data_IF_042188567321
#
_entry.id   IF_042188567321
#
_cell.length_a   1.000
_cell.length_b   1.000
_cell.length_c   1.000
_cell.angle_alpha   90.00
_cell.angle_beta   90.00
_cell.angle_gamma   90.00
#
_symmetry.space_group_name_H-M   'P 1'
#
loop_
_entity.id
_entity.type
_entity.pdbx_description
1 polymer ?
#
# COMPACT_ATOMS: atom_id res chain seq x y z
N UNK A 1 10.14 21.89 -31.66
CA UNK A 1 9.47 21.72 -30.77
C UNK A 1 9.68 20.16 -30.48
N UNK A 2 10.16 19.76 -28.94
CA UNK A 2 10.36 18.46 -28.86
C UNK A 2 9.01 17.73 -27.94
N UNK A 3 8.87 16.80 -28.52
CA UNK A 3 7.62 15.97 -27.68
C UNK A 3 8.08 15.20 -26.64
N UNK A 4 7.85 15.46 -25.27
CA UNK A 4 7.91 14.60 -23.99
C UNK A 4 6.90 13.70 -23.69
N UNK A 5 7.32 12.23 -23.73
CA UNK A 5 6.35 11.52 -23.19
C UNK A 5 6.88 10.71 -22.17
N UNK A 6 6.24 10.90 -21.14
CA UNK A 6 6.64 10.08 -19.46
C UNK A 6 6.02 8.82 -19.70
N UNK A 7 7.14 8.18 -19.31
CA UNK A 7 6.60 6.72 -18.57
C UNK A 7 6.80 6.51 -17.40
N UNK A 8 5.89 5.91 -16.56
CA UNK A 8 5.75 6.00 -15.25
C UNK A 8 6.07 4.39 -14.97
N UNK A 9 7.64 3.71 -14.51
CA UNK A 9 8.15 2.25 -14.49
C UNK A 9 7.19 1.65 -13.26
N UNK A 10 6.61 2.38 -12.07
CA UNK A 10 6.31 2.21 -10.87
C UNK A 10 5.03 1.95 -11.19
N UNK A 11 3.76 1.39 -11.97
CA UNK A 11 2.44 1.06 -12.54
C UNK A 11 1.91 0.30 -11.27
N UNK A 12 3.06 -0.80 -10.52
CA UNK A 12 2.59 -1.93 -9.78
C UNK A 12 2.26 -1.09 -8.39
N UNK A 13 2.95 0.43 -7.63
CA UNK A 13 2.29 0.93 -6.75
C UNK A 13 1.47 1.21 -6.56
N UNK A 14 0.48 1.56 -7.34
CA UNK A 14 -0.67 2.71 -7.47
C UNK A 14 -1.77 0.90 -7.72
N UNK A 15 -1.89 0.19 -8.85
CA UNK A 15 -2.37 -0.80 -8.50
C UNK A 15 -2.46 -1.87 -7.63
N UNK A 16 -1.00 -1.79 -7.22
CA UNK A 16 -0.99 -2.88 -6.00
C UNK A 16 -1.85 -2.61 -4.81
N UNK A 17 -2.50 -1.23 -4.86
CA UNK A 17 -3.14 -1.46 -3.75
C UNK A 17 -4.96 -1.53 -4.18
N UNK A 18 -5.09 -2.29 -5.09
CA UNK A 18 -6.08 -2.66 -5.96
C UNK A 18 -6.91 -1.52 -6.97
N UNK A 19 -6.43 -0.18 -6.87
CA UNK A 19 -7.00 0.50 -7.80
C UNK A 19 -7.22 0.22 -9.59
N UNK A 20 -8.49 0.73 -9.98
CA UNK A 20 -8.15 0.36 -11.16
C UNK A 20 -7.73 0.93 -12.51
N UNK A 21 -7.16 0.70 -13.68
CA UNK A 21 -6.06 1.01 -13.96
C UNK A 21 -6.94 2.34 -14.59
N UNK A 22 -8.19 2.70 -14.98
CA UNK A 22 -8.80 3.89 -14.70
C UNK A 22 -8.86 4.79 -14.24
N UNK A 23 -8.50 4.46 -12.22
CA UNK A 23 -8.26 5.50 -11.52
C UNK A 23 -6.77 6.10 -11.75
N UNK A 24 -6.05 5.25 -12.29
CA UNK A 24 -4.41 5.57 -12.28
C UNK A 24 -4.28 6.68 -13.57
N UNK A 25 -5.85 6.58 -14.89
CA UNK A 25 -5.40 7.28 -15.88
C UNK A 25 -6.41 8.67 -15.73
N UNK A 26 -7.29 8.89 -14.83
CA UNK A 26 -8.08 9.80 -14.03
C UNK A 26 -7.30 10.75 -13.20
N UNK A 27 -6.35 9.99 -12.55
CA UNK A 27 -5.46 11.00 -11.94
C UNK A 27 -4.14 11.51 -12.24
N UNK A 28 -4.12 10.82 -13.73
CA UNK A 28 -2.90 11.51 -14.68
C UNK A 28 -3.16 13.57 -15.12
N UNK A 29 -2.18 14.23 -14.80
CA UNK A 29 -2.16 15.44 -15.72
C UNK A 29 -2.27 15.52 -17.20
N UNK A 30 -4.00 15.77 -17.79
CA UNK A 30 -4.33 15.78 -18.84
C UNK A 30 -3.01 16.22 -20.25
N UNK A 31 -2.08 16.81 -19.87
CA UNK A 31 -0.89 17.30 -20.87
C UNK A 31 -0.14 15.71 -20.18
N UNK A 32 -0.24 15.20 -19.24
CA UNK A 32 0.64 13.63 -19.27
C UNK A 32 -0.25 12.58 -20.20
N UNK A 33 -1.24 12.54 -20.75
CA UNK A 33 -2.40 11.53 -21.80
C UNK A 33 -2.61 11.56 -22.87
N UNK A 34 -1.26 12.64 -23.61
CA UNK A 34 -1.53 12.25 -25.15
C UNK A 34 -2.47 11.01 -25.85
N UNK A 35 -3.09 10.27 -25.40
CA UNK A 35 -3.74 9.57 -25.74
C UNK A 35 -3.02 8.10 -25.75
N UNK A 36 -1.83 7.82 -25.51
CA UNK A 36 -0.83 7.02 -24.95
C UNK A 36 -0.84 6.62 -23.59
N UNK A 37 -1.14 5.05 -22.71
CA UNK A 37 -0.96 4.68 -21.61
C UNK A 37 0.17 3.89 -22.18
N UNK A 38 1.30 3.95 -21.09
CA UNK A 38 2.33 2.90 -21.10
C UNK A 38 2.42 2.43 -19.68
N UNK A 39 1.71 1.39 -19.26
CA UNK A 39 2.25 0.60 -17.61
C UNK A 39 2.92 -0.78 -17.86
N UNK A 40 3.85 -1.09 -16.95
CA UNK A 40 3.92 -2.01 -16.35
C UNK A 40 3.48 -3.09 -15.49
N UNK A 41 2.73 -3.83 -15.47
CA UNK A 41 2.22 -4.45 -14.82
C UNK A 41 3.15 -5.98 -14.50
N UNK A 42 2.85 -6.38 -13.16
CA UNK A 42 3.38 -7.54 -12.55
C UNK A 42 2.61 -8.91 -13.19
N UNK A 43 3.49 -9.86 -13.44
CA UNK A 43 3.05 -11.18 -13.26
C UNK A 43 1.54 -11.73 -12.82
N UNK A 44 1.81 -11.45 -11.53
CA UNK A 44 0.57 -11.35 -10.87
C UNK A 44 -0.67 -10.80 -11.26
N UNK A 45 -0.68 -9.98 -11.49
CA UNK A 45 -1.73 -8.82 -11.82
C UNK A 45 -1.83 -9.05 -13.54
N UNK A 46 -1.16 -9.95 -13.96
CA UNK A 46 -1.15 -10.06 -15.79
C UNK A 46 -2.28 -11.56 -15.15
N UNK A 47 -2.12 -12.24 -14.64
CA UNK A 47 -2.79 -13.40 -14.82
C UNK A 47 -4.19 -13.24 -13.74
N UNK A 48 -5.17 -12.45 -13.20
CA UNK A 48 -5.77 -11.90 -12.64
C UNK A 48 -6.19 -10.89 -13.61
N UNK A 49 -6.17 -10.16 -14.22
CA UNK A 49 -6.81 -8.78 -15.35
C UNK A 49 -6.79 -9.74 -16.76
N UNK A 50 -5.90 -10.57 -17.46
CA UNK A 50 -5.75 -11.26 -18.76
C UNK A 50 -5.99 -12.60 -18.60
N UNK A 51 -6.36 -13.65 -17.80
CA UNK A 51 -5.99 -15.13 -17.63
C UNK A 51 -7.52 -15.68 -17.63
N UNK A 52 -8.56 -14.51 -18.08
CA UNK A 52 -9.92 -14.75 -18.87
C UNK A 52 -10.62 -13.76 -19.74
N UNK A 53 -10.56 -14.33 -20.86
CA UNK A 53 -11.16 -13.65 -21.74
C UNK A 53 -12.31 -12.04 -21.35
N UNK A 54 -13.05 -13.04 -20.52
CA UNK A 54 -14.39 -11.51 -20.09
C UNK A 54 -13.48 -10.38 -19.46
N UNK A 55 -12.88 -10.90 -18.32
CA UNK A 55 -11.73 -9.83 -17.36
C UNK A 55 -10.75 -9.10 -18.44
N UNK A 56 -10.19 -9.71 -19.20
CA UNK A 56 -8.94 -9.11 -20.17
C UNK A 56 -10.06 -7.59 -20.70
N UNK A 57 -11.18 -8.20 -21.35
CA UNK A 57 -12.14 -7.18 -22.46
C UNK A 57 -12.27 -6.23 -21.58
N UNK A 58 -12.88 -6.30 -20.52
CA UNK A 58 -13.82 -5.16 -19.48
C UNK A 58 -12.34 -4.76 -18.77
N UNK A 59 -11.44 -4.91 -18.71
CA UNK A 59 -10.14 -4.35 -18.52
C UNK A 59 -9.60 -3.33 -19.35
N UNK A 60 -9.62 -4.24 -20.69
CA UNK A 60 -9.40 -3.00 -22.43
C UNK A 60 -9.99 -2.10 -22.21
N UNK A 61 -11.71 -2.25 -22.12
CA UNK A 61 -13.01 -1.21 -22.41
C UNK A 61 -12.90 -0.09 -21.38
N UNK A 62 -12.37 -0.59 -20.17
CA UNK A 62 -12.49 0.82 -18.89
C UNK A 62 -11.41 1.03 -19.38
N UNK A 63 -10.06 0.59 -19.83
CA UNK A 63 -8.90 1.37 -19.97
C UNK A 63 -9.08 2.33 -21.01
N UNK A 64 -9.31 1.65 -21.98
CA UNK A 64 -9.58 2.28 -23.73
C UNK A 64 -10.54 3.94 -23.07
N UNK A 65 -11.82 3.48 -22.43
CA UNK A 65 -12.80 4.33 -21.87
C UNK A 65 -11.90 5.63 -21.36
N UNK A 66 -11.70 5.28 -20.34
CA UNK A 66 -10.52 6.31 -19.27
C UNK A 66 -9.72 7.31 -20.35
N UNK A 67 -8.87 6.50 -21.13
CA UNK A 67 -7.61 7.17 -21.85
C UNK A 67 -8.43 8.23 -22.78
N UNK A 68 -9.69 7.85 -23.36
CA UNK A 68 -10.69 8.27 -24.62
C UNK A 68 -10.85 9.78 -23.85
N UNK A 69 -11.58 9.50 -22.22
CA UNK A 69 -11.89 11.05 -21.96
C UNK A 69 -10.93 11.74 -21.20
N UNK A 70 -9.64 11.09 -20.47
CA UNK A 70 -8.95 11.77 -19.97
C UNK A 70 -8.38 12.72 -21.66
N UNK A 71 -7.90 11.86 -23.01
CA UNK A 71 -7.46 12.60 -24.01
C UNK A 71 -8.26 13.47 -24.79
N UNK A 72 -9.61 13.58 -24.39
CA UNK A 72 -10.97 14.52 -24.80
C UNK A 72 -10.73 15.70 -23.56
N UNK A 73 -9.86 15.96 -23.04
CA UNK A 73 -10.29 17.01 -21.57
C UNK A 73 -11.37 16.84 -20.83
N UNK A 74 -11.87 15.61 -20.55
CA UNK A 74 -12.73 15.48 -19.50
C UNK A 74 -12.16 15.47 -18.18
N UNK A 75 -11.46 15.24 -17.82
CA UNK A 75 -10.16 15.07 -16.55
C UNK A 75 -10.54 16.13 -15.29
N UNK A 76 -11.75 16.98 -15.96
CA UNK A 76 -11.73 18.09 -15.28
C UNK A 76 -10.60 19.61 -15.49
N UNK A 77 -10.80 20.88 -14.77
CA UNK A 77 -10.22 21.96 -15.48
C UNK A 77 -8.31 21.48 -14.77
N UNK A 78 -8.24 22.44 -14.71
CA UNK A 78 -6.64 22.36 -14.38
C UNK A 78 -6.95 23.19 -12.87
N UNK A 79 -5.90 22.69 -11.70
CA UNK A 79 -6.30 23.28 -10.33
C UNK A 79 -5.71 24.68 -10.78
N UNK A 80 -6.38 25.42 -10.50
CA UNK A 80 -6.43 26.89 -10.22
C UNK A 80 -6.27 27.33 -8.80
N UNK A 81 -6.83 26.34 -8.21
CA UNK A 81 -6.87 26.59 -6.72
C UNK A 81 -5.84 26.26 -5.87
N UNK A 82 -4.65 27.75 -5.76
CA UNK A 82 -3.15 27.67 -5.11
C UNK A 82 -3.66 27.15 -3.25
N UNK A 83 -4.82 26.86 -2.93
CA UNK A 83 -5.09 26.71 -1.78
C UNK A 83 -4.62 25.00 -1.78
N UNK A 84 -5.29 24.31 -2.13
CA UNK A 84 -5.44 23.29 -2.27
C UNK A 84 -3.94 22.37 -2.57
N UNK A 85 -2.62 23.24 -3.71
CA UNK A 85 -1.64 23.19 -3.91
C UNK A 85 -0.88 23.03 -2.40
N UNK A 86 -0.90 24.24 -1.93
CA UNK A 86 -0.44 24.62 -0.23
C UNK A 86 -0.45 23.39 0.22
N UNK A 87 -2.58 23.28 0.64
CA UNK A 87 -2.42 21.71 1.24
C UNK A 87 -1.83 20.48 1.25
N UNK A 88 -1.48 20.32 -0.30
CA UNK A 88 -1.21 19.17 -0.65
C UNK A 88 0.34 19.21 0.03
N UNK A 89 1.28 20.55 -0.36
CA UNK A 89 2.64 20.61 -0.11
C UNK A 89 3.00 20.57 1.36
N UNK A 90 2.04 20.97 2.29
CA UNK A 90 1.85 20.88 3.58
C UNK A 90 1.98 19.23 4.28
N UNK A 91 0.62 18.76 3.37
CA UNK A 91 0.09 17.22 3.93
C UNK A 91 1.57 16.29 3.44
N UNK A 92 2.25 16.80 2.35
CA UNK A 92 3.20 15.96 2.11
C UNK A 92 4.74 15.95 2.87
N UNK A 93 4.56 17.22 2.89
CA UNK A 93 5.66 17.68 3.90
C UNK A 93 5.89 16.77 5.26
N UNK A 94 4.37 17.02 5.66
CA UNK A 94 4.31 16.17 7.15
C UNK A 94 4.19 14.88 7.37
N UNK A 95 3.55 14.05 5.78
CA UNK A 95 3.52 13.06 5.61
C UNK A 95 4.98 12.13 5.60
N UNK A 96 6.16 12.88 5.30
CA UNK A 96 7.80 12.37 4.66
C UNK A 96 8.15 12.51 6.17
N UNK A 97 7.84 14.12 6.86
CA UNK A 97 8.57 13.84 7.89
C UNK A 97 8.39 12.82 9.05
N UNK A 98 7.23 12.34 9.02
CA UNK A 98 6.79 11.41 10.22
C UNK A 98 6.94 10.24 9.73
N UNK A 99 6.95 10.01 8.12
CA UNK A 99 7.80 8.72 7.90
C UNK A 99 8.98 8.01 8.13
N UNK A 100 9.69 9.28 7.34
CA UNK A 100 11.21 9.40 7.70
C UNK A 100 11.72 9.24 8.98
N UNK A 101 10.98 9.51 10.32
CA UNK A 101 11.57 9.99 11.52
C UNK A 101 11.65 8.36 12.38
N UNK A 102 10.83 7.71 11.32
CA UNK A 102 10.64 6.33 12.13
C UNK A 102 11.73 5.47 11.15
N UNK A 103 11.27 5.55 9.99
CA UNK A 103 11.54 4.22 8.91
C UNK A 103 13.18 4.41 8.67
N UNK A 104 13.67 6.00 8.49
CA UNK A 104 14.49 5.93 7.97
C UNK A 104 16.46 6.53 9.40
N UNK A 105 15.48 7.62 10.55
CA UNK A 105 16.48 8.21 11.14
C UNK A 105 15.99 7.77 12.33
N UNK A 106 14.88 6.19 12.41
CA UNK A 106 15.81 5.64 13.77
C UNK A 106 16.32 4.60 13.51
N UNK A 107 17.65 3.80 14.06
CA UNK A 107 18.16 3.33 13.53
C UNK A 107 17.86 1.59 14.22
N UNK A 108 17.09 1.48 15.08
CA UNK A 108 16.12 0.33 15.71
C UNK A 108 15.50 -0.08 15.08
N UNK A 109 14.77 0.67 14.09
CA UNK A 109 13.62 -0.03 13.09
C UNK A 109 13.56 -1.24 12.46
N UNK A 110 14.87 -1.24 11.86
CA UNK A 110 15.08 -2.02 10.35
C UNK A 110 15.27 -3.59 11.43
N UNK A 111 15.68 -3.52 12.81
CA UNK A 111 15.39 -4.63 13.82
C UNK A 111 13.74 -5.02 13.88
N UNK A 112 13.44 -3.95 14.32
CA UNK A 112 12.24 -4.10 14.65
C UNK A 112 11.10 -4.34 13.16
N UNK A 113 11.37 -4.15 11.97
CA UNK A 113 10.72 -4.67 11.06
C UNK A 113 11.07 -6.26 10.96
N UNK A 114 12.29 -6.69 10.73
CA UNK A 114 12.71 -7.89 10.79
C UNK A 114 12.31 -9.01 12.27
N UNK A 115 12.36 -8.25 12.96
CA UNK A 115 11.33 -9.09 14.22
C UNK A 115 9.84 -9.21 13.81
N UNK A 116 9.19 -8.38 13.26
CA UNK A 116 7.88 -8.23 13.47
C UNK A 116 7.01 -8.60 12.18
N UNK A 117 8.39 -9.25 11.26
CA UNK A 117 7.66 -9.27 9.61
C UNK A 117 8.81 -10.51 9.22
N UNK A 118 8.25 -11.72 8.38
CA UNK A 118 8.67 -12.86 8.07
C UNK A 118 10.00 -12.29 6.46
N UNK A 119 10.64 -11.40 6.59
CA UNK A 119 11.56 -10.58 5.99
C UNK A 119 12.53 -11.80 5.65
N UNK A 120 13.19 -12.83 6.71
CA UNK A 120 14.34 -13.11 6.52
C UNK A 120 13.56 -14.57 5.85
N UNK A 121 12.52 -15.33 5.73
CA UNK A 121 11.79 -15.88 4.85
C UNK A 121 12.07 -15.52 3.31
N UNK A 122 11.63 -14.55 3.21
CA UNK A 122 11.45 -13.83 2.34
C UNK A 122 12.59 -13.47 0.95
N UNK A 123 13.20 -12.81 1.96
CA UNK A 123 15.24 -13.16 1.56
C UNK A 123 15.60 -14.46 1.00
N UNK A 124 14.77 -15.40 1.48
CA UNK A 124 15.16 -16.54 0.92
C UNK A 124 14.62 -17.25 -0.19
N UNK A 125 13.15 -16.31 -0.50
CA UNK A 125 12.59 -16.46 -1.79
C UNK A 125 13.09 -15.79 -3.47
N UNK A 126 12.82 -16.63 -4.20
CA UNK A 126 13.37 -15.96 -5.59
C UNK A 126 12.00 -15.41 -5.71
N UNK A 127 11.88 -14.08 -5.29
CA UNK A 127 10.75 -13.25 -5.69
C UNK A 127 11.20 -12.32 -6.75
N UNK A 128 10.90 -12.65 -8.38
CA UNK A 128 10.99 -11.88 -9.26
C UNK A 128 12.83 -12.03 -9.60
N UNK A 129 12.82 -11.70 -10.78
CA UNK A 129 14.24 -11.32 -11.30
C UNK A 129 15.17 -11.03 -10.85
N UNK A 130 15.31 -10.10 -9.83
CA UNK A 130 16.64 -9.43 -9.09
C UNK A 130 16.56 -9.69 -7.58
N UNK A 131 18.02 -9.77 -6.97
CA UNK A 131 18.21 -10.24 -5.73
C UNK A 131 17.30 -9.28 -4.37
N UNK A 132 16.85 -9.64 -3.28
CA UNK A 132 16.06 -9.07 -2.27
C UNK A 132 16.84 -7.48 -1.88
N UNK A 133 18.00 -7.45 -1.93
CA UNK A 133 19.18 -6.59 -1.86
C UNK A 133 19.65 -5.93 -2.55
N UNK A 134 20.20 -4.28 -2.26
CA UNK A 134 20.77 -4.05 -3.45
C UNK A 134 22.54 -3.97 -3.43
N UNK A 135 22.88 -4.80 -2.26
CA UNK A 135 24.13 -5.39 -1.68
C UNK A 135 24.56 -4.90 -0.39
N UNK A 136 25.93 -4.45 0.20
CA UNK A 136 26.51 -4.29 1.34
C UNK A 136 25.78 -3.24 2.24
N UNK A 137 24.65 -2.71 2.17
CA UNK A 137 24.03 -2.16 3.32
C UNK A 137 23.50 -2.39 4.34
N UNK A 138 23.54 -1.52 5.42
CA UNK A 138 22.82 -1.30 6.76
C UNK A 138 21.49 -0.97 6.67
N UNK A 139 20.38 -1.11 7.09
CA UNK A 139 18.99 -0.83 6.99
C UNK A 139 18.01 -0.53 5.81
N UNK A 140 16.89 0.07 5.93
CA UNK A 140 15.94 0.45 5.19
C UNK A 140 15.80 0.37 3.37
N UNK A 141 17.33 1.00 3.21
CA UNK A 141 17.85 1.66 2.35
C UNK A 141 18.38 0.28 1.35
N UNK A 142 18.78 -0.31 1.89
CA UNK A 142 19.48 -1.86 1.19
C UNK A 142 18.37 -2.47 0.79
N UNK A 143 16.98 -2.56 1.94
CA UNK A 143 16.10 -3.21 0.64
C UNK A 143 15.14 -2.70 -0.69
N UNK A 144 15.10 -3.70 -1.49
CA UNK A 144 14.27 -3.56 -2.79
C UNK A 144 12.89 -2.93 -2.14
N UNK A 145 11.89 -2.21 -2.87
CA UNK A 145 10.72 -1.85 -2.66
C UNK A 145 9.79 -2.95 -2.63
N UNK A 146 9.80 -4.00 -3.51
CA UNK A 146 9.49 -4.91 -3.41
C UNK A 146 9.33 -6.16 -2.26
N UNK A 147 10.21 -6.66 -1.60
CA UNK A 147 10.18 -7.71 -0.38
C UNK A 147 9.89 -6.61 0.58
N UNK A 148 9.94 -4.96 0.69
CA UNK A 148 9.69 -4.53 1.95
C UNK A 148 8.79 -4.11 1.73
N UNK A 149 7.72 -4.02 1.05
CA UNK A 149 6.20 -4.15 0.88
C UNK A 149 5.48 -4.93 0.93
N UNK A 150 6.12 -6.44 0.41
CA UNK A 150 5.33 -7.72 0.43
C UNK A 150 5.35 -8.03 2.18
N UNK A 151 6.74 -7.83 2.96
CA UNK A 151 6.94 -7.94 4.49
C UNK A 151 6.08 -7.29 5.25
N UNK A 152 5.86 -6.17 4.33
CA UNK A 152 5.03 -5.90 5.50
C UNK A 152 2.90 -6.20 5.05
N UNK A 153 3.07 -6.38 4.15
CA UNK A 153 1.60 -7.29 4.14
C UNK A 153 1.73 -8.34 4.70
N UNK A 154 2.30 -9.47 4.19
CA UNK A 154 2.88 -10.72 5.36
C UNK A 154 2.08 -10.64 6.70
N UNK A 155 3.00 -9.34 7.57
CA UNK A 155 2.29 -8.97 8.68
C UNK A 155 1.12 -8.32 9.48
N UNK A 156 0.46 -8.17 8.19
CA UNK A 156 -1.10 -7.34 8.05
C UNK A 156 -0.99 -6.00 8.85
N UNK A 157 0.85 -5.16 8.49
CA UNK A 157 1.16 -3.82 8.60
C UNK A 157 0.32 -3.22 7.57
N UNK A 158 0.75 -3.48 6.10
CA UNK A 158 0.59 -2.75 5.26
C UNK A 158 1.15 -1.26 5.33
N UNK A 159 2.42 -1.31 6.27
CA UNK A 159 2.67 0.02 6.92
C UNK A 159 3.28 1.08 5.64
N UNK A 160 3.73 0.57 4.77
CA UNK A 160 4.04 1.74 3.64
C UNK A 160 3.18 2.45 3.18
N UNK A 161 1.76 1.91 3.02
CA UNK A 161 0.64 1.99 2.03
C UNK A 161 0.04 3.13 2.85
N UNK A 162 0.17 3.79 4.33
CA UNK A 162 -0.73 4.63 4.57
C UNK A 162 -0.26 5.21 6.15
N UNK A 163 1.04 4.66 6.12
CA UNK A 163 1.87 5.40 7.33
C UNK A 163 2.09 6.85 7.58
N UNK A 164 2.05 7.97 8.07
CA UNK A 164 2.46 9.03 7.94
C UNK A 164 1.00 9.94 7.16
N UNK A 165 0.27 9.43 6.85
CA UNK A 165 -0.66 10.37 6.00
C UNK A 165 -1.82 10.90 7.26
N UNK A 166 -2.03 10.12 8.24
CA UNK A 166 -3.18 10.73 8.86
C UNK A 166 -2.41 12.04 9.44
N UNK A 167 -1.10 11.95 10.19
CA UNK A 167 -0.43 13.25 10.45
C UNK A 167 -0.02 14.13 9.50
N UNK A 168 -0.05 13.42 8.10
CA UNK A 168 -0.10 14.86 6.79
C UNK A 168 -1.33 15.16 6.63
N UNK A 169 -2.64 14.75 6.79
CA UNK A 169 -3.68 15.63 6.64
C UNK A 169 -4.44 16.16 8.17
N UNK A 170 -3.52 15.52 9.14
CA UNK A 170 -4.22 16.46 10.34
C UNK A 170 -3.36 18.14 10.50
N UNK A 171 -2.29 17.95 9.67
CA UNK A 171 -1.58 19.35 9.46
C UNK A 171 -2.38 20.21 8.80
N UNK A 172 -3.05 19.63 7.48
CA UNK A 172 -3.76 20.47 6.83
C UNK A 172 -5.20 20.81 7.72
N UNK A 173 -5.68 20.04 8.25
CA UNK A 173 -6.63 20.14 8.98
C UNK A 173 -6.53 21.55 10.17
N UNK A 174 -5.45 21.35 10.49
CA UNK A 174 -5.15 21.92 11.72
C UNK A 174 -4.61 23.53 11.01
N UNK A 175 -4.17 23.81 9.64
CA UNK A 175 -3.77 24.96 8.84
C UNK A 175 -4.87 25.83 7.91
N UNK A 176 -5.40 24.88 7.39
CA UNK A 176 -6.64 25.06 6.49
C UNK A 176 -8.36 24.97 6.62
N UNK A 177 -8.44 24.00 8.11
CA UNK A 177 -9.89 23.86 8.61
C UNK A 177 -10.04 22.22 7.57
N UNK A 178 -11.02 21.66 7.91
CA UNK A 178 -11.50 20.28 7.81
C UNK A 178 -11.80 20.34 6.76
N UNK A 179 -12.73 20.97 5.80
CA UNK A 179 -13.63 21.36 5.23
C UNK A 179 -12.51 20.62 3.76
N UNK A 180 -12.04 21.33 3.64
CA UNK A 180 -10.26 21.51 2.26
C UNK A 180 -10.67 20.37 2.26
N UNK A 181 -10.17 19.32 2.70
CA UNK A 181 -9.82 17.89 2.36
C UNK A 181 -11.23 17.06 2.01
N UNK A 182 -12.29 17.32 1.94
CA UNK A 182 -13.55 17.00 1.45
C UNK A 182 -14.00 17.59 0.34
N UNK A 183 -13.32 18.78 -0.15
CA UNK A 183 -13.89 19.67 -1.14
C UNK A 183 -12.53 18.58 -2.36
N UNK A 184 -11.34 18.95 -1.75
CA UNK A 184 -10.32 18.43 -2.34
C UNK A 184 -10.72 16.97 -2.95
N UNK A 185 -11.24 15.97 -1.98
CA UNK A 185 -11.70 14.79 -2.52
C UNK A 185 -12.67 14.75 -3.64
N UNK A 186 -13.86 15.68 -3.55
CA UNK A 186 -14.35 15.78 -4.18
C UNK A 186 -14.55 16.02 -6.08
N UNK A 187 -13.39 17.13 -5.87
CA UNK A 187 -13.10 17.69 -6.88
C UNK A 187 -11.71 17.70 -7.73
N UNK A 188 -10.73 17.22 -7.14
CA UNK A 188 -9.37 17.07 -7.20
C UNK A 188 -9.36 15.28 -7.62
N UNK A 189 -9.41 14.75 -9.05
CA UNK A 189 -9.26 13.52 -9.09
C UNK A 189 -7.79 12.90 -8.39
N UNK A 190 -6.73 13.57 -8.57
CA UNK A 190 -5.75 12.59 -8.36
C UNK A 190 -5.70 12.90 -6.76
N UNK A 191 -6.15 13.76 -5.80
CA UNK A 191 -6.31 13.88 -4.46
C UNK A 191 -7.49 12.34 -3.99
N UNK A 192 -8.37 12.42 -4.39
CA UNK A 192 -9.38 11.31 -4.36
C UNK A 192 -9.09 9.81 -4.62
N UNK A 193 -8.22 9.59 -5.89
CA UNK A 193 -7.71 8.33 -6.06
C UNK A 193 -6.30 8.27 -4.89
N UNK A 194 -5.77 9.00 -4.44
CA UNK A 194 -4.86 8.87 -3.57
C UNK A 194 -5.64 8.19 -2.02
N UNK A 195 -6.42 9.44 -1.73
CA UNK A 195 -7.47 8.58 -0.61
C UNK A 195 -7.84 7.53 -0.59
N UNK A 196 -8.41 7.20 -2.01
CA UNK A 196 -9.16 5.81 -2.34
C UNK A 196 -7.87 4.51 -1.88
N UNK A 197 -6.83 4.81 -2.56
CA UNK A 197 -5.72 3.91 -2.00
C UNK A 197 -4.95 3.62 -0.66
N UNK A 198 -5.04 5.23 0.16
CA UNK A 198 -4.94 4.92 1.16
C UNK A 198 -6.03 4.37 2.05
N UNK A 199 -7.12 4.49 1.85
CA UNK A 199 -8.30 3.68 2.51
C UNK A 199 -8.27 2.05 2.11
N UNK A 200 -7.75 1.81 0.66
CA UNK A 200 -7.57 0.10 0.37
C UNK A 200 -7.20 -0.16 1.25
N UNK A 201 -5.63 0.26 1.60
CA UNK A 201 -4.33 -0.22 2.20
C UNK A 201 -4.70 -0.34 3.96
N UNK A 202 -5.75 0.51 4.52
CA UNK A 202 -6.25 0.72 5.92
C UNK A 202 -7.00 -0.74 5.96
N UNK A 203 -7.91 -0.52 4.67
CA UNK A 203 -9.04 -1.68 4.88
C UNK A 203 -8.27 -3.11 4.82
N UNK A 204 -7.00 -3.21 3.92
CA UNK A 204 -6.49 -4.70 4.38
C UNK A 204 -5.74 -4.48 5.40
N UNK A 205 -5.09 -3.55 6.22
CA UNK A 205 -4.50 -3.78 7.37
C UNK A 205 -5.05 -4.51 8.76
N UNK A 206 -4.75 -4.82 9.53
CA UNK A 206 -5.44 -5.47 10.89
C UNK A 206 -4.48 -6.12 12.29
N UNK A 207 -4.92 -4.80 12.90
CA UNK A 207 -4.11 -4.55 13.90
C UNK A 207 -4.17 -5.17 14.86
N UNK A 208 -5.57 -5.57 14.57
CA UNK A 208 -5.22 -7.26 16.16
C UNK A 208 -4.16 -8.77 15.50
N UNK A 209 -4.30 -8.81 14.11
CA UNK A 209 -3.27 -9.57 13.87
C UNK A 209 -1.85 -9.28 13.58
N UNK A 210 -1.28 -8.19 13.63
CA UNK A 210 -0.28 -7.50 13.14
C UNK A 210 0.50 -7.71 14.88
N UNK A 211 -0.82 -7.19 15.83
CA UNK A 211 -0.43 -7.44 17.47
C UNK A 211 -0.12 -9.20 17.73
N UNK A 212 -0.27 -10.44 16.85
CA UNK A 212 0.42 -11.49 16.95
C UNK A 212 1.62 -11.39 16.33
N UNK A 213 2.41 -10.88 15.51
CA UNK A 213 3.71 -10.72 15.02
C UNK A 213 4.55 -9.58 16.40
N UNK A 214 3.92 -8.60 16.78
CA UNK A 214 4.30 -8.05 17.50
C UNK A 214 5.11 -8.99 18.83
N UNK A 215 4.17 -9.96 19.25
CA UNK A 215 4.78 -10.97 20.32
C UNK A 215 6.70 -11.58 19.88
N UNK A 216 6.92 -11.38 18.17
CA UNK A 216 8.04 -12.28 17.99
C UNK A 216 9.17 -10.69 18.36
N UNK A 217 9.00 -9.84 18.56
CA UNK A 217 9.86 -8.62 18.20
C UNK A 217 10.11 -8.48 20.11
N UNK A 218 11.40 -8.19 20.49
CA UNK A 218 11.88 -8.00 21.94
C UNK A 218 11.18 -6.60 22.42
N UNK A 219 10.94 -6.78 24.04
CA UNK A 219 9.94 -5.51 24.76
C UNK A 219 10.45 -4.31 24.44
N UNK A 220 11.62 -4.10 24.05
CA UNK A 220 11.91 -2.99 23.78
C UNK A 220 11.76 -2.07 22.18
N UNK A 221 11.12 -2.70 21.55
CA UNK A 221 10.39 -2.17 20.39
C UNK A 221 9.08 -1.80 20.80
N UNK A 222 8.21 -1.49 22.03
CA UNK A 222 7.07 -1.39 22.09
C UNK A 222 6.66 0.11 21.67
N UNK A 223 7.69 1.01 21.57
CA UNK A 223 7.26 1.99 21.11
C UNK A 223 6.87 2.63 19.59
N UNK A 224 7.57 1.41 18.85
CA UNK A 224 6.86 1.25 17.53
C UNK A 224 5.75 1.10 17.35
N UNK A 225 5.29 -0.29 17.81
CA UNK A 225 4.06 -0.83 17.93
C UNK A 225 2.92 0.49 18.22
N UNK A 226 3.03 1.18 19.97
CA UNK A 226 2.31 2.19 20.02
C UNK A 226 1.89 3.40 18.76
N UNK A 227 3.51 4.17 17.95
CA UNK A 227 3.62 5.10 17.20
C UNK A 227 2.43 4.71 16.41
N UNK A 228 2.90 3.37 15.98
CA UNK A 228 2.05 2.69 14.62
C UNK A 228 0.76 2.46 14.67
N UNK A 229 0.34 2.42 15.52
CA UNK A 229 -1.66 1.84 15.89
C UNK A 229 -1.48 3.69 15.98
N UNK A 230 -1.26 4.37 17.02
CA UNK A 230 -1.65 5.57 16.72
C UNK A 230 -1.94 6.44 15.75
N UNK A 231 -0.93 6.12 14.55
CA UNK A 231 -0.48 6.45 13.56
C UNK A 231 -2.20 6.02 12.52
N UNK A 232 -2.45 4.71 12.40
CA UNK A 232 -3.28 3.94 12.17
C UNK A 232 -4.54 4.53 12.69
N UNK A 233 -4.93 4.62 13.48
CA UNK A 233 -6.40 5.31 14.14
C UNK A 233 -6.05 6.59 13.63
N UNK A 234 -5.47 7.55 13.56
CA UNK A 234 -5.27 8.97 13.01
C UNK A 234 -5.50 8.89 11.68
N UNK A 235 -5.04 7.63 10.58
CA UNK A 235 -5.27 7.68 8.84
C UNK A 235 -6.38 7.67 8.80
N UNK A 236 -6.92 6.57 10.07
CA UNK A 236 -8.35 6.01 9.35
C UNK A 236 -9.11 6.98 9.93
N UNK A 237 -9.79 7.89 11.15
CA UNK A 237 -10.36 8.70 11.30
C UNK A 237 -10.53 10.03 10.51
N UNK A 238 -9.39 10.70 9.72
CA UNK A 238 -9.06 11.39 8.57
C UNK A 238 -9.71 11.06 7.46
N UNK A 239 -9.23 9.66 7.06
CA UNK A 239 -10.17 9.34 5.60
C UNK A 239 -11.62 9.19 5.92
N UNK A 240 -11.99 8.82 7.08
CA UNK A 240 -13.50 8.44 7.13
C UNK A 240 -14.13 10.00 7.31
N UNK A 241 -13.91 10.88 7.84
CA UNK A 241 -13.73 12.21 7.56
C UNK A 241 -14.20 12.85 6.41
N UNK A 242 -12.82 12.43 5.49
CA UNK A 242 -12.89 13.38 4.25
C UNK A 242 -13.85 12.66 3.49
N UNK A 243 -13.98 11.47 3.77
CA UNK A 243 -15.41 10.64 2.69
C UNK A 243 -16.67 10.77 3.17
N UNK A 244 -16.84 11.00 3.99
CA UNK A 244 -18.12 11.15 5.13
C UNK A 244 -18.34 10.07 5.46
N UNK A 245 -17.77 9.00 5.54
CA UNK A 245 -18.00 7.88 5.65
C UNK A 245 -18.10 6.90 7.25
N UNK A 246 -18.85 5.67 7.61
CA UNK A 246 -18.49 5.53 8.81
C UNK A 246 -17.87 4.41 9.17
N UNK A 247 -17.32 3.51 7.96
CA UNK A 247 -16.56 2.33 7.97
C UNK A 247 -15.68 2.66 6.48
N UNK A 248 -14.69 2.09 6.68
CA UNK A 248 -14.10 1.60 5.49
C UNK A 248 -14.38 1.24 4.51
N UNK A 249 -14.10 1.44 2.89
CA UNK A 249 -14.90 1.09 2.11
C UNK A 249 -16.55 0.98 1.82
N UNK A 250 -17.58 1.85 2.78
CA UNK A 250 -18.68 2.03 2.81
C UNK A 250 -19.11 2.30 1.29
N UNK A 251 -18.44 3.39 0.45
CA UNK A 251 -18.72 3.76 -0.74
C UNK A 251 -18.24 2.56 -1.70
N UNK A 252 -17.95 1.05 -1.35
CA UNK A 252 -16.97 -0.01 -2.09
C UNK A 252 -17.75 -1.37 -1.32
N UNK A 253 -19.09 -1.57 -1.27
CA UNK A 253 -19.49 -2.75 -0.73
C UNK A 253 -19.13 -4.06 -1.17
N UNK A 254 -19.00 -3.96 -2.17
CA UNK A 254 -18.51 -5.41 -2.96
C UNK A 254 -17.08 -5.60 -2.29
N UNK A 255 -15.99 -4.60 -2.33
CA UNK A 255 -14.93 -4.81 -1.87
C UNK A 255 -14.82 -4.91 -0.29
N UNK A 256 -15.63 -4.44 0.55
CA UNK A 256 -15.65 -4.18 1.36
C UNK A 256 -15.90 -5.33 2.03
N UNK A 257 -17.17 -6.02 1.35
CA UNK A 257 -17.38 -7.71 1.92
C UNK A 257 -16.79 -8.84 1.86
N UNK A 258 -15.77 -8.54 0.50
CA UNK A 258 -14.66 -9.30 -0.39
C UNK A 258 -13.33 -9.36 0.56
N UNK A 259 -13.51 -8.73 1.16
CA UNK A 259 -12.04 -8.41 2.43
C UNK A 259 -12.92 -9.24 3.79
N UNK A 260 -14.11 -8.65 4.36
CA UNK A 260 -14.43 -9.27 5.37
C UNK A 260 -14.68 -11.03 5.46
N UNK A 261 -15.05 -11.43 4.07
CA UNK A 261 -15.44 -13.18 3.65
C UNK A 261 -14.42 -13.90 3.44
N UNK A 262 -12.57 -13.24 3.67
CA UNK A 262 -11.56 -13.38 3.22
C UNK A 262 -10.90 -13.83 4.49
N UNK A 263 -11.42 -12.60 5.12
CA UNK A 263 -10.32 -12.50 6.71
C UNK A 263 -10.58 -14.21 7.30
N UNK A 264 -11.38 -14.98 7.65
CA UNK A 264 -11.63 -16.01 8.55
C UNK A 264 -11.38 -17.31 7.83
N UNK A 265 -10.58 -17.43 6.90
CA UNK A 265 -9.85 -18.36 5.89
C UNK A 265 -8.06 -17.77 5.88
N UNK A 266 -7.82 -16.13 6.06
CA UNK A 266 -6.75 -16.08 6.05
C UNK A 266 -5.76 -15.97 7.10
N UNK A 267 -6.93 -15.59 8.58
CA UNK A 267 -6.47 -15.01 9.46
C UNK A 267 -5.55 -16.13 10.73
N UNK A 268 -6.31 -17.42 10.22
CA UNK A 268 -5.41 -18.83 11.03
C UNK A 268 -4.40 -19.00 10.68
N UNK A 269 -3.85 -18.69 9.15
CA UNK A 269 -2.91 -19.06 8.46
C UNK A 269 -1.58 -17.74 8.77
N UNK A 270 -2.09 -16.66 9.38
CA UNK A 270 -1.25 -16.07 9.81
C UNK A 270 -0.44 -16.21 11.30
N UNK A 271 -1.82 -16.74 12.28
CA UNK A 271 -1.23 -17.35 13.43
C UNK A 271 -0.60 -18.50 13.33
N UNK A 272 -0.80 -19.12 12.32
CA UNK A 272 0.48 -20.69 12.09
C UNK A 272 1.63 -19.91 11.24
N UNK A 273 2.14 -19.01 10.88
CA UNK A 273 2.69 -18.19 10.50
C UNK A 273 3.43 -18.13 11.65
N UNK A 274 3.08 -16.96 12.40
CA UNK A 274 3.91 -16.92 13.75
C UNK A 274 4.41 -17.81 14.67
N UNK A 275 3.77 -19.15 14.84
CA UNK A 275 4.30 -20.20 15.45
C UNK A 275 5.74 -20.42 14.74
N UNK A 276 5.66 -20.47 13.51
CA UNK A 276 6.36 -21.60 12.64
C UNK A 276 7.40 -20.40 12.49
N UNK A 277 7.37 -19.04 12.50
CA UNK A 277 8.64 -17.68 12.85
C UNK A 277 9.17 -18.13 13.79
N UNK A 278 8.79 -18.23 14.97
CA UNK A 278 9.51 -18.39 16.46
C UNK A 278 10.12 -20.12 16.21
N UNK A 279 9.34 -20.82 16.19
CA UNK A 279 9.90 -21.92 16.36
C UNK A 279 11.14 -21.85 15.20
N UNK A 280 11.36 -21.66 14.17
CA UNK A 280 12.25 -21.53 13.14
C UNK A 280 13.42 -21.02 13.37
N UNK A 281 13.15 -19.38 13.93
CA UNK A 281 13.91 -18.41 14.32
C UNK A 281 14.92 -18.84 15.84
N UNK A 282 14.11 -20.06 16.54
CA UNK A 282 14.53 -20.78 17.78
C UNK A 282 15.60 -21.74 17.39
N UNK A 283 14.97 -22.15 16.34
CA UNK A 283 16.51 -23.19 15.59
C UNK A 283 17.11 -22.71 14.57
N UNK A 284 17.86 -21.74 14.98
CA UNK A 284 18.79 -21.09 14.64
C UNK A 284 18.88 -20.71 12.70
N UNK A 285 17.10 -20.98 12.21
CA UNK A 285 16.76 -20.93 10.91
C UNK A 285 17.45 -22.16 10.00
N UNK A 286 17.84 -22.81 10.52
CA UNK A 286 18.04 -24.45 10.07
C UNK A 286 17.13 -25.27 9.84
N UNK A 287 16.58 -25.80 10.28
CA UNK A 287 15.07 -26.36 10.30
C UNK A 287 14.65 -26.47 8.72
N UNK A 288 14.49 -27.26 7.72
CA UNK A 288 13.84 -27.38 6.63
C UNK A 288 12.71 -27.55 6.81
N UNK A 289 12.14 -27.85 7.14
CA UNK A 289 10.39 -28.02 7.39
C UNK A 289 9.87 -27.91 7.71
N UNK A 290 10.75 -26.65 8.83
CA UNK A 290 9.86 -25.23 8.99
C UNK A 290 10.00 -24.07 8.52
N UNK A 291 10.82 -24.75 7.43
CA UNK A 291 11.47 -23.54 6.14
C UNK A 291 10.12 -23.61 4.99
N UNK A 292 9.93 -24.75 4.68
CA UNK A 292 9.06 -25.38 3.73
C UNK A 292 7.93 -24.94 4.18
N UNK A 293 6.99 -24.93 5.45
CA UNK A 293 5.83 -24.75 6.09
C UNK A 293 5.66 -23.34 6.17
N UNK A 294 7.18 -22.30 6.25
CA UNK A 294 6.79 -21.00 6.40
C UNK A 294 6.39 -20.64 4.77
N UNK A 295 7.35 -21.30 3.72
CA UNK A 295 6.82 -20.88 2.46
C UNK A 295 5.52 -20.92 2.13
N UNK A 296 4.55 -22.20 2.34
CA UNK A 296 3.64 -22.28 2.22
C UNK A 296 2.38 -21.32 2.81
N UNK A 297 3.05 -20.82 4.14
CA UNK A 297 1.96 -20.00 4.56
C UNK A 297 2.15 -18.23 4.15
N UNK A 298 3.39 -18.21 3.64
CA UNK A 298 3.38 -16.75 2.75
C UNK A 298 2.68 -17.07 1.43
N UNK A 299 2.61 -17.88 1.04
CA UNK A 299 1.88 -18.28 0.00
C UNK A 299 0.67 -18.51 0.03
N UNK A 300 0.08 -19.27 1.45
CA UNK A 300 -1.27 -18.69 0.98
C UNK A 300 -1.62 -17.38 1.78
N UNK A 301 -1.12 -16.80 2.86
CA UNK A 301 -1.45 -15.05 3.15
C UNK A 301 -1.52 -14.64 1.58
N UNK A 302 -0.46 -14.67 0.40
CA UNK A 302 -0.47 -13.60 -0.50
C UNK A 302 -1.64 -13.95 -1.29
N UNK A 303 -2.03 -15.78 -1.73
CA UNK A 303 -3.38 -15.61 -2.18
C UNK A 303 -4.57 -15.45 -1.70
N UNK A 304 -4.63 -15.54 -0.48
CA UNK A 304 -5.59 -15.31 0.17
C UNK A 304 -6.27 -13.30 0.59
N UNK A 305 -5.24 -12.56 0.47
CA UNK A 305 -5.08 -11.06 0.32
C UNK A 305 -5.00 -10.82 -0.94
N UNK A 306 -4.81 -11.65 -2.26
CA UNK A 306 -4.76 -10.81 -3.28
C UNK A 306 -3.83 -10.08 -3.56
N UNK A 307 -2.30 -10.22 -3.01
CA UNK A 307 -1.62 -9.17 -3.22
C UNK A 307 -0.07 -9.39 -3.00
N UNK A 308 0.76 -9.79 -3.79
CA UNK A 308 1.79 -10.01 -3.62
C UNK A 308 3.10 -8.67 -2.90
N UNK A 309 2.51 -7.67 -2.51
CA UNK A 309 3.29 -7.13 -2.31
C UNK A 309 3.24 -5.47 -3.24
#
# INVERSE_FOLDING_TARGET
GVQLLIFHGRSGSVSRAGSRGEALINSMPAEAVHGHLRATEQGESINERYGLRPLTLRTFEQSLNALALATAGYNGPELEDTRWRDAMELMSRSSLKCYRSIVYEDREFIQFFHAVTPSDVIERMQIGSRPVSRGEGSGVQALRAIPWIFAWSQSRYMLPGWFGCGTGMQAVVDSFGAPVLSEMYAHWSLFGSMVDGIEMTLARADMEIAGFYDQLAPKGYARFMTTIREEYSLTRECVLAIKGCARLLDSEPTLQRSIRLRNPYVDPIHLTQVDLLRRWRAADREDPDLFAALLVSVNGISQGLQGSG
#
